data_IF_839642453720
#
_entry.id   IF_839642453720
#
_cell.length_a   1.000
_cell.length_b   1.000
_cell.length_c   1.000
_cell.angle_alpha   90.00
_cell.angle_beta   90.00
_cell.angle_gamma   90.00
#
_symmetry.space_group_name_H-M   'P 1'
#
loop_
_entity.id
_entity.type
_entity.pdbx_description
1 polymer ?
#
# COMPACT_ATOMS: atom_id res chain seq x y z
N UNK A 1 -14.83 -6.99 13.41
CA UNK A 1 -13.28 -6.93 12.85
C UNK A 1 -12.16 -6.77 13.69
N UNK A 2 -12.48 -5.63 14.63
CA UNK A 2 -11.52 -5.58 15.49
C UNK A 2 -10.83 -6.67 16.61
N UNK A 3 -11.18 -7.82 16.61
CA UNK A 3 -10.85 -9.20 17.13
C UNK A 3 -9.80 -9.49 16.30
N UNK A 4 -10.31 -9.64 15.15
CA UNK A 4 -9.30 -10.24 14.74
C UNK A 4 -8.05 -9.75 13.71
N UNK A 5 -8.18 -8.07 13.51
CA UNK A 5 -7.08 -7.51 13.90
C UNK A 5 -6.19 -7.68 14.86
N UNK A 6 -6.85 -7.28 15.80
CA UNK A 6 -6.19 -7.43 17.70
C UNK A 6 -5.28 -8.73 17.69
N UNK A 7 -5.79 -10.00 17.48
CA UNK A 7 -5.24 -11.18 17.40
C UNK A 7 -4.37 -11.51 16.24
N UNK A 8 -4.73 -11.43 15.27
CA UNK A 8 -3.50 -11.31 14.19
C UNK A 8 -1.92 -10.29 14.56
N UNK A 9 -2.57 -9.18 14.41
CA UNK A 9 -0.97 -8.17 15.31
C UNK A 9 -0.52 -8.91 16.41
N UNK A 10 -0.84 -9.56 17.59
CA UNK A 10 -0.33 -9.88 18.59
C UNK A 10 0.02 -11.24 17.99
N UNK A 11 -0.74 -12.11 17.60
CA UNK A 11 -0.42 -13.57 17.23
C UNK A 11 -0.38 -14.20 16.14
N UNK A 12 -0.29 -13.41 15.21
CA UNK A 12 -0.36 -13.85 13.77
C UNK A 12 -1.40 -14.54 12.95
N UNK A 13 -1.66 -14.49 11.76
CA UNK A 13 -2.95 -15.18 10.93
C UNK A 13 -3.12 -16.36 11.66
N UNK A 14 -2.12 -17.34 11.73
CA UNK A 14 -2.39 -18.43 11.74
C UNK A 14 -3.01 -18.60 13.19
N UNK A 15 -3.46 -17.82 14.17
CA UNK A 15 -3.73 -17.96 15.72
C UNK A 15 -5.33 -17.48 15.22
N UNK A 16 -5.68 -16.49 13.96
CA UNK A 16 -6.87 -16.37 13.89
C UNK A 16 -7.87 -17.27 13.60
N UNK A 17 -8.76 -18.04 13.87
CA UNK A 17 -9.38 -19.41 13.72
C UNK A 17 -10.71 -18.89 14.11
N UNK A 18 -11.75 -19.23 13.25
CA UNK A 18 -13.37 -18.99 13.44
C UNK A 18 -13.67 -19.41 15.01
N UNK A 19 -13.17 -20.27 15.57
CA UNK A 19 -13.44 -21.34 17.12
C UNK A 19 -12.45 -19.65 18.05
N UNK A 20 -11.73 -19.42 17.57
CA UNK A 20 -11.01 -18.25 18.72
C UNK A 20 -11.70 -16.72 18.60
N UNK A 21 -11.94 -16.42 17.30
CA UNK A 21 -12.65 -15.16 17.46
C UNK A 21 -14.34 -15.72 18.20
N UNK A 22 -15.09 -16.42 17.73
CA UNK A 22 -16.26 -16.78 18.41
C UNK A 22 -16.01 -16.69 19.97
N UNK A 23 -15.03 -17.34 20.26
CA UNK A 23 -14.54 -17.30 22.17
C UNK A 23 -14.52 -15.83 22.40
N UNK A 24 -13.08 -15.19 21.79
CA UNK A 24 -12.96 -13.63 22.17
C UNK A 24 -14.55 -12.79 22.19
N UNK A 25 -15.10 -12.70 20.97
CA UNK A 25 -16.25 -12.06 20.80
C UNK A 25 -18.02 -12.35 21.26
N UNK A 26 -17.62 -13.77 22.37
CA UNK A 26 -18.75 -14.27 23.51
C UNK A 26 -19.67 -14.69 21.85
N UNK A 27 -19.91 -15.02 21.08
CA UNK A 27 -20.62 -15.44 19.97
C UNK A 27 -20.31 -16.81 19.43
N UNK A 28 -21.62 -17.68 19.25
CA UNK A 28 -21.28 -19.05 18.43
C UNK A 28 -20.63 -18.94 17.22
N UNK A 29 -19.72 -19.75 16.79
CA UNK A 29 -19.78 -19.66 15.51
C UNK A 29 -20.51 -20.00 14.27
N UNK A 30 -21.94 -20.42 14.93
CA UNK A 30 -22.72 -20.24 13.78
C UNK A 30 -22.97 -18.94 13.51
N UNK A 31 -23.10 -18.22 14.38
CA UNK A 31 -23.34 -16.41 13.63
C UNK A 31 -22.19 -15.66 12.90
N UNK A 32 -21.39 -16.24 13.84
CA UNK A 32 -19.70 -16.16 12.56
C UNK A 32 -20.87 -16.29 11.01
N UNK A 33 -20.64 -17.42 10.90
CA UNK A 33 -21.06 -18.48 9.49
C UNK A 33 -22.26 -17.64 8.86
N UNK A 34 -22.84 -16.76 10.03
CA UNK A 34 -24.02 -16.37 8.80
C UNK A 34 -23.88 -14.84 8.35
N UNK A 35 -22.31 -13.91 8.64
CA UNK A 35 -21.94 -13.03 7.93
C UNK A 35 -20.92 -13.22 7.09
N UNK A 36 -19.94 -14.24 7.48
CA UNK A 36 -18.49 -14.30 6.80
C UNK A 36 -19.11 -15.99 6.30
N UNK A 37 -19.06 -16.57 5.24
CA UNK A 37 -18.75 -17.60 4.91
C UNK A 37 -17.59 -18.31 5.03
N UNK A 38 -16.08 -17.56 4.89
CA UNK A 38 -15.00 -18.71 5.33
C UNK A 38 -14.37 -17.40 5.94
N UNK A 39 -12.88 -17.96 6.35
CA UNK A 39 -11.79 -17.28 6.89
C UNK A 39 -11.25 -16.21 5.98
N UNK A 40 -11.06 -16.31 4.71
CA UNK A 40 -10.98 -15.62 3.60
C UNK A 40 -11.66 -14.69 3.65
N UNK A 41 -13.02 -14.60 3.56
CA UNK A 41 -13.82 -13.90 4.16
C UNK A 41 -13.66 -12.60 5.02
N UNK A 42 -13.15 -12.77 6.22
CA UNK A 42 -12.79 -12.57 7.18
C UNK A 42 -11.42 -11.55 6.87
N UNK A 43 -10.72 -12.38 6.61
CA UNK A 43 -9.25 -11.26 6.01
C UNK A 43 -9.46 -10.63 5.46
N UNK A 44 -10.14 -10.98 4.30
CA UNK A 44 -10.43 -10.01 2.93
C UNK A 44 -11.16 -8.62 3.62
N UNK A 45 -12.39 -8.52 4.49
CA UNK A 45 -12.92 -7.69 5.18
C UNK A 45 -12.29 -6.82 5.81
N UNK A 46 -11.09 -7.47 6.83
CA UNK A 46 -10.23 -7.00 7.24
C UNK A 46 -9.05 -5.83 6.48
N UNK A 47 -8.83 -6.45 5.25
CA UNK A 47 -7.75 -5.82 4.31
C UNK A 47 -8.36 -4.28 3.66
N UNK A 48 -9.97 -4.83 3.61
CA UNK A 48 -10.36 -3.56 3.02
C UNK A 48 -10.84 -2.72 4.00
N UNK A 49 -10.74 -2.60 5.42
CA UNK A 49 -10.68 -1.76 6.61
C UNK A 49 -9.42 -0.96 6.00
N UNK A 50 -8.71 -1.69 6.24
CA UNK A 50 -6.63 -1.23 6.55
C UNK A 50 -6.81 -0.45 5.07
N UNK A 51 -6.91 -0.79 3.95
CA UNK A 51 -6.85 -0.21 2.81
C UNK A 51 -7.64 1.02 2.79
N UNK A 52 -8.49 1.62 3.40
CA UNK A 52 -9.37 2.59 3.82
C UNK A 52 -8.18 3.80 5.05
N UNK A 53 -7.68 2.29 5.55
CA UNK A 53 -7.36 3.71 6.67
C UNK A 53 -5.89 3.84 6.03
N UNK A 54 -5.18 2.99 5.32
CA UNK A 54 -3.87 3.75 4.27
C UNK A 54 -3.95 4.57 3.65
N UNK A 55 -5.15 4.93 2.49
CA UNK A 55 -5.98 6.27 2.14
C UNK A 55 -5.75 7.07 2.59
N UNK A 56 -6.86 6.94 4.15
CA UNK A 56 -6.68 8.14 5.05
C UNK A 56 -5.46 8.71 4.87
N UNK A 57 -4.64 7.82 5.65
CA UNK A 57 -2.97 8.15 6.23
C UNK A 57 -2.20 8.70 4.94
N UNK A 58 -2.42 7.97 3.90
CA UNK A 58 -1.80 8.71 2.65
C UNK A 58 -2.26 10.19 2.30
N UNK A 59 -3.40 10.47 2.49
CA UNK A 59 -3.99 11.64 1.53
C UNK A 59 -3.69 12.75 3.05
N UNK A 60 -3.52 11.93 4.34
CA UNK A 60 -3.39 13.11 5.19
C UNK A 60 -1.46 13.65 5.22
N UNK A 61 -0.80 12.66 4.59
CA UNK A 61 0.64 12.92 4.21
C UNK A 61 0.70 14.04 3.33
N UNK A 62 0.03 13.44 2.57
CA UNK A 62 -0.06 14.44 1.14
C UNK A 62 -0.45 15.87 1.49
N UNK A 63 -1.24 16.04 1.83
CA UNK A 63 -2.00 17.07 1.72
C UNK A 63 -1.41 18.07 2.82
N UNK A 64 -0.43 17.53 4.38
CA UNK A 64 0.44 18.30 5.02
C UNK A 64 1.63 18.79 4.49
N UNK A 65 1.82 18.79 2.72
CA UNK A 65 3.18 19.02 2.39
C UNK A 65 3.08 20.54 2.04
N UNK A 66 3.93 21.42 2.03
CA UNK A 66 3.89 22.61 1.74
C UNK A 66 4.69 23.16 -0.30
N UNK A 67 4.85 21.59 -0.55
CA UNK A 67 5.12 21.58 -2.14
C UNK A 67 5.11 20.45 -2.72
N UNK A 68 4.92 20.63 -4.18
CA UNK A 68 4.73 19.05 -4.66
C UNK A 68 6.00 17.86 -4.81
N UNK A 69 7.01 18.15 -4.42
CA UNK A 69 7.74 17.30 -4.70
C UNK A 69 8.10 17.07 -2.86
N UNK A 70 7.43 17.34 -2.14
CA UNK A 70 7.57 16.80 -0.53
C UNK A 70 6.41 16.45 -0.63
N UNK A 71 5.17 16.62 -1.14
CA UNK A 71 3.58 15.47 -1.40
C UNK A 71 4.20 14.35 -1.74
N UNK A 72 5.59 14.38 -2.43
CA UNK A 72 5.52 12.55 -3.42
C UNK A 72 6.00 11.78 -1.89
N UNK A 73 7.34 12.48 -1.30
CA UNK A 73 8.56 12.37 -0.12
C UNK A 73 7.62 11.58 0.83
N UNK A 74 6.80 12.97 1.28
CA UNK A 74 6.03 12.68 2.22
C UNK A 74 4.80 11.17 2.28
N UNK A 75 4.07 11.19 0.95
CA UNK A 75 3.26 10.06 0.75
C UNK A 75 3.95 8.73 0.78
N UNK A 76 5.34 8.54 0.09
CA UNK A 76 6.09 7.45 0.26
C UNK A 76 6.45 7.13 1.49
N UNK A 77 7.05 7.57 2.65
CA UNK A 77 7.75 7.65 3.98
C UNK A 77 5.93 7.17 4.52
N UNK A 78 5.00 7.97 4.59
CA UNK A 78 3.53 7.64 5.41
C UNK A 78 4.00 6.05 5.08
N UNK A 79 3.52 5.63 3.34
CA UNK A 79 3.32 4.13 2.54
C UNK A 79 4.40 3.05 3.75
N UNK A 80 5.92 3.49 3.34
CA UNK A 80 6.67 2.64 4.37
C UNK A 80 6.72 2.30 5.61
N UNK A 81 6.31 3.52 6.59
CA UNK A 81 5.86 3.77 7.86
C UNK A 81 4.63 2.60 7.99
N UNK A 82 3.44 2.61 7.30
CA UNK A 82 2.35 2.31 7.33
C UNK A 82 2.68 0.65 7.55
N UNK A 83 3.47 0.07 6.46
CA UNK A 83 4.07 -1.17 6.56
C UNK A 83 4.82 -1.90 7.45
N UNK A 84 5.19 -1.03 7.98
CA UNK A 84 6.22 -1.45 9.40
C UNK A 84 5.35 -1.48 10.55
N UNK A 85 4.90 -0.35 11.12
CA UNK A 85 4.14 -0.18 12.09
C UNK A 85 2.60 -1.47 12.18
N UNK A 86 2.16 -2.03 11.11
CA UNK A 86 1.01 -2.90 10.83
C UNK A 86 1.69 -4.04 10.18
N UNK A 87 2.17 -5.03 10.64
CA UNK A 87 3.04 -6.27 9.57
C UNK A 87 1.79 -6.92 9.39
N UNK A 88 1.30 -7.40 10.24
CA UNK A 88 0.37 -8.47 10.33
C UNK A 88 -0.95 -8.24 9.13
N UNK A 89 -1.32 -6.56 8.78
CA UNK A 89 -2.17 -6.41 8.81
C UNK A 89 -2.17 -6.08 6.77
N UNK A 90 -0.63 -5.57 6.98
CA UNK A 90 -0.14 -5.54 5.57
C UNK A 90 -0.01 -6.89 5.05
N UNK A 91 0.34 -7.68 5.46
CA UNK A 91 0.35 -9.10 4.90
C UNK A 91 -1.22 -9.49 4.52
N UNK A 92 -2.12 -9.31 5.09
CA UNK A 92 -3.77 -9.06 4.93
C UNK A 92 -4.10 -8.47 3.54
N UNK A 93 -3.86 -7.60 3.04
CA UNK A 93 -3.52 -6.83 2.36
C UNK A 93 -2.81 -7.19 0.83
N UNK A 94 -1.75 -7.60 1.04
CA UNK A 94 -1.32 -7.72 0.09
C UNK A 94 -0.74 -9.35 -0.24
N UNK A 95 -0.74 -10.20 0.87
CA UNK A 95 -0.60 -11.59 0.45
C UNK A 95 -1.44 -12.79 0.70
N UNK A 96 -2.24 -11.96 1.57
CA UNK A 96 -3.64 -13.25 2.20
C UNK A 96 -5.15 -12.97 1.47
N UNK A 97 -5.51 -11.65 1.01
CA UNK A 97 -6.57 -11.33 0.28
C UNK A 97 -6.80 -11.24 -0.95
N UNK A 98 -5.83 -12.80 -1.43
CA UNK A 98 -5.62 -12.90 -3.07
C UNK A 98 -6.78 -12.43 -3.67
N UNK A 99 -8.25 -12.50 -3.40
CA UNK A 99 -9.32 -12.29 -4.41
C UNK A 99 -9.75 -10.99 -4.89
N UNK A 100 -9.00 -9.77 -4.01
CA UNK A 100 -9.20 -8.51 -4.48
C UNK A 100 -8.53 -8.66 -5.28
N UNK A 101 -9.29 -7.94 -6.42
CA UNK A 101 -8.59 -7.53 -7.73
C UNK A 101 -8.09 -5.87 -7.78
N UNK A 102 -6.94 -5.75 -8.39
CA UNK A 102 -6.56 -4.22 -8.85
C UNK A 102 -6.51 -4.02 -9.98
N UNK A 103 -6.50 -2.53 -10.42
CA UNK A 103 -6.67 -1.91 -11.82
C UNK A 103 -7.97 -2.90 -12.92
N UNK A 104 -9.25 -2.84 -12.39
CA UNK A 104 -10.14 -3.76 -12.83
C UNK A 104 -11.50 -2.52 -12.29
N UNK A 105 -12.41 -2.61 -13.56
CA UNK A 105 -13.81 -2.08 -13.17
C UNK A 105 -14.59 -2.06 -11.53
N UNK A 106 -14.21 -3.79 -11.05
CA UNK A 106 -14.46 -4.18 -10.09
C UNK A 106 -13.76 -3.78 -8.98
N UNK A 107 -12.61 -2.91 -8.99
CA UNK A 107 -11.55 -3.10 -7.55
C UNK A 107 -12.54 -2.25 -6.87
N UNK A 108 -12.04 -2.56 -5.39
CA UNK A 108 -12.98 -2.42 -3.96
C UNK A 108 -12.59 -0.73 -3.67
N UNK A 109 -13.81 -0.16 -3.21
CA UNK A 109 -13.55 1.19 -3.53
C UNK A 109 -12.26 2.17 -2.04
N UNK A 110 -12.06 1.17 -1.31
CA UNK A 110 -10.85 1.64 -0.71
C UNK A 110 -9.88 0.95 -1.40
N UNK A 111 -9.58 0.42 -2.38
CA UNK A 111 -8.23 0.26 -3.15
C UNK A 111 -8.51 1.33 -3.74
N UNK A 112 -8.89 1.62 -4.78
CA UNK A 112 -9.42 2.42 -5.49
C UNK A 112 -8.73 4.17 -4.45
N UNK A 113 -8.92 4.57 -3.43
CA UNK A 113 -8.78 5.64 -2.46
C UNK A 113 -7.10 5.81 -2.40
N UNK A 114 -6.56 3.97 -1.49
CA UNK A 114 -5.31 4.34 -1.70
C UNK A 114 -4.62 4.44 -2.60
N UNK A 115 -4.67 3.88 -4.15
CA UNK A 115 -4.17 3.88 -5.06
C UNK A 115 -4.58 5.69 -5.60
N UNK A 116 -5.28 6.41 -5.76
CA UNK A 116 -5.66 7.79 -5.83
C UNK A 116 -5.30 8.36 -4.98
N UNK A 117 -4.18 8.29 -4.14
CA UNK A 117 -3.72 9.17 -2.73
C UNK A 117 -2.39 9.06 -3.40
N UNK A 118 -1.66 7.93 -3.79
CA UNK A 118 -0.31 7.68 -4.69
C UNK A 118 -0.32 8.30 -6.08
N UNK A 119 -1.50 8.05 -6.54
CA UNK A 119 -1.32 8.68 -7.98
C UNK A 119 -1.93 10.52 -7.89
N UNK A 120 -2.75 11.23 -7.10
CA UNK A 120 -2.27 12.01 -6.47
C UNK A 120 -0.93 12.56 -6.04
N UNK A 121 -0.14 12.62 -5.72
CA UNK A 121 1.12 12.59 -5.27
C UNK A 121 1.85 12.33 -6.48
N UNK A 122 1.93 11.64 -6.96
CA UNK A 122 3.04 11.45 -8.62
C UNK A 122 2.51 12.43 -9.41
N UNK A 123 0.99 12.88 -9.56
CA UNK A 123 0.44 13.56 -11.08
C UNK A 123 1.03 14.85 -11.08
N UNK A 124 1.52 15.49 -10.02
CA UNK A 124 2.22 17.15 -9.96
C UNK A 124 3.97 16.37 -10.44
N UNK A 125 4.27 15.40 -10.73
CA UNK A 125 5.94 15.18 -11.11
C UNK A 125 5.61 14.40 -12.50
N UNK A 126 4.74 14.05 -13.14
CA UNK A 126 4.04 13.21 -14.23
C UNK A 126 4.86 14.32 -15.54
N UNK A 127 4.45 15.55 -15.42
CA UNK A 127 4.40 16.23 -16.77
C UNK A 127 3.74 15.14 -18.00
N UNK A 128 4.62 14.97 -18.98
CA UNK A 128 4.08 14.23 -20.11
C UNK A 128 3.99 12.67 -19.78
N UNK A 129 4.39 12.09 -18.65
CA UNK A 129 4.13 10.60 -18.73
C UNK A 129 2.99 10.41 -17.71
N UNK A 130 2.63 9.07 -18.63
CA UNK A 130 1.30 8.31 -18.01
C UNK A 130 1.22 8.36 -16.36
N UNK A 131 0.48 8.92 -15.84
CA UNK A 131 0.18 9.38 -14.45
C UNK A 131 0.33 7.71 -13.56
N UNK A 132 -1.09 6.85 -14.44
CA UNK A 132 -1.05 5.22 -13.88
C UNK A 132 -0.25 4.31 -13.63
N UNK A 133 0.79 4.23 -14.75
CA UNK A 133 2.09 3.74 -15.36
C UNK A 133 3.12 4.48 -14.06
N UNK A 134 3.23 5.01 -13.99
CA UNK A 134 3.97 6.08 -13.09
C UNK A 134 3.82 5.66 -11.43
N UNK A 135 2.64 5.44 -10.90
CA UNK A 135 2.02 5.14 -10.06
C UNK A 135 2.23 3.69 -9.37
N UNK A 136 1.55 3.42 -10.53
CA UNK A 136 2.04 1.50 -10.44
C UNK A 136 3.62 1.23 -10.15
N UNK A 137 4.50 2.08 -10.93
CA UNK A 137 6.16 1.72 -11.05
C UNK A 137 5.85 2.55 -9.12
N UNK A 138 5.85 3.12 -8.80
CA UNK A 138 6.31 4.13 -7.58
C UNK A 138 5.47 2.79 -6.19
N UNK A 139 4.43 2.24 -6.51
CA UNK A 139 3.66 1.47 -5.66
C UNK A 139 4.33 -0.16 -5.71
N UNK A 140 5.14 -0.31 -6.82
CA UNK A 140 5.55 -1.71 -6.79
C UNK A 140 7.40 -1.69 -5.96
N UNK A 141 7.57 -0.28 -6.02
CA UNK A 141 8.81 -0.29 -5.33
C UNK A 141 8.72 0.11 -4.31
N UNK A 142 7.73 0.54 -3.41
CA UNK A 142 7.37 1.32 -2.30
C UNK A 142 6.85 -0.04 -1.35
N UNK A 143 6.00 -1.00 -2.29
CA UNK A 143 5.65 -2.52 -1.82
C UNK A 143 7.12 -3.27 -1.39
N UNK A 144 7.93 -3.42 -2.64
CA UNK A 144 8.91 -4.24 -2.74
C UNK A 144 10.26 -3.50 -1.57
N UNK A 145 10.23 -1.97 -1.20
CA UNK A 145 10.87 -2.14 -0.23
C UNK A 145 10.75 -2.51 1.51
N UNK A 146 9.34 -2.58 1.13
CA UNK A 146 8.49 -2.95 2.69
C UNK A 146 8.65 -4.59 2.84
N UNK A 147 8.31 -4.90 1.25
CA UNK A 147 8.10 -6.36 1.55
C UNK A 147 9.84 -6.64 2.21
N UNK A 148 10.46 -6.66 1.45
CA UNK A 148 12.24 -6.89 1.85
C UNK A 148 12.87 -6.42 2.96
N UNK A 149 12.20 -5.36 2.94
CA UNK A 149 12.76 -4.37 4.78
C UNK A 149 12.11 -5.33 6.22
N UNK A 150 10.36 -5.71 6.21
CA UNK A 150 10.17 -6.47 6.69
C UNK A 150 10.68 -8.04 7.17
N UNK A 151 11.33 -8.73 5.95
CA UNK A 151 12.13 -10.36 6.01
C UNK A 151 13.20 -9.94 6.00
N UNK A 152 13.74 -8.89 6.68
CA UNK A 152 15.35 -9.05 6.74
C UNK A 152 16.08 -8.54 6.12
N UNK A 153 15.87 -8.63 4.46
CA UNK A 153 16.52 -8.94 3.20
C UNK A 153 17.24 -7.64 3.19
N UNK A 154 17.21 -6.32 3.57
CA UNK A 154 17.99 -5.14 3.10
C UNK A 154 18.69 -5.13 4.96
N UNK A 155 19.85 -4.01 4.60
CA UNK A 155 20.37 -2.97 5.14
C UNK A 155 19.46 -2.51 6.13
N UNK A 156 19.85 -2.91 7.33
CA UNK A 156 18.88 -1.51 8.60
C UNK A 156 19.35 -0.23 8.48
N UNK A 157 18.75 0.49 9.03
CA UNK A 157 18.89 1.86 9.14
C UNK A 157 18.75 3.15 8.09
N UNK A 158 18.44 2.14 6.63
CA UNK A 158 18.73 2.97 5.43
C UNK A 158 16.97 2.79 4.46
N UNK A 159 16.42 3.37 5.71
CA UNK A 159 14.64 3.13 4.64
C UNK A 159 14.23 4.36 4.53
N UNK A 160 14.68 5.88 5.51
CA UNK A 160 14.69 6.73 4.52
C UNK A 160 15.48 7.05 3.12
N UNK A 161 16.62 6.72 2.91
CA UNK A 161 17.65 6.73 2.64
C UNK A 161 16.99 6.52 0.76
N UNK A 162 16.65 5.03 1.02
CA UNK A 162 15.98 4.49 -0.19
C UNK A 162 14.46 5.04 -0.63
N UNK A 163 13.91 4.85 0.20
CA UNK A 163 12.77 6.58 -0.37
C UNK A 163 12.79 7.43 -1.15
N UNK A 164 13.93 8.07 -0.30
CA UNK A 164 14.26 9.19 -1.05
C UNK A 164 15.17 8.87 -2.64
N UNK A 165 15.82 8.00 -2.32
CA UNK A 165 15.83 7.70 -3.82
C UNK A 165 15.08 6.86 -4.67
N UNK A 166 14.40 6.46 -4.22
CA UNK A 166 13.54 5.77 -5.15
C UNK A 166 12.42 6.89 -5.68
N UNK A 167 11.87 8.18 -5.00
CA UNK A 167 10.99 9.03 -5.26
C UNK A 167 11.85 9.97 -6.12
N UNK A 168 13.07 10.52 -6.07
CA UNK A 168 14.00 11.12 -7.19
C UNK A 168 13.85 10.52 -8.61
N UNK A 169 13.90 9.07 -8.14
CA UNK A 169 13.48 9.04 -9.87
C UNK A 169 12.02 9.96 -10.70
N UNK A 170 11.21 10.01 -9.96
CA UNK A 170 9.94 10.26 -10.32
C UNK A 170 9.73 12.03 -10.85
N UNK A 171 11.37 12.78 -9.98
CA UNK A 171 11.36 14.04 -10.12
C UNK A 171 12.55 14.56 -11.39
N UNK A 172 13.01 13.25 -11.81
CA UNK A 172 13.81 13.75 -13.28
C UNK A 172 13.02 14.63 -14.30
N UNK A 173 13.49 15.45 -14.95
CA UNK A 173 12.98 16.18 -15.95
C UNK A 173 13.77 15.32 -17.20
N UNK A 174 12.80 14.61 -17.97
CA UNK A 174 13.21 14.21 -19.38
C UNK A 174 14.68 14.60 -20.20
N UNK A 175 15.61 14.37 -19.45
CA UNK A 175 17.05 14.75 -20.61
C UNK A 175 16.30 14.09 -22.28
N UNK A 176 15.72 15.10 -23.03
CA UNK A 176 15.26 14.64 -24.62
C UNK A 176 16.81 14.67 -24.84
N UNK A 177 16.98 12.88 -25.50
CA UNK A 177 17.99 12.83 -26.32
C UNK A 177 17.58 13.08 -27.50
N UNK A 178 17.87 14.79 -27.79
CA UNK A 178 18.01 15.05 -29.14
C UNK A 178 19.52 14.76 -29.89
N UNK A 179 19.23 13.88 -30.52
CA UNK A 179 20.05 13.38 -31.72
C UNK A 179 20.04 14.42 -32.70
N UNK A 180 20.36 15.63 -32.48
CA UNK A 180 21.23 16.16 -34.09
C UNK A 180 21.49 14.92 -34.65
N UNK A 181 20.85 14.42 -36.09
CA UNK A 181 20.97 14.18 -36.72
C UNK A 181 21.51 15.00 -38.07
N UNK A 182 23.14 15.29 -37.56
CA UNK A 182 23.43 16.25 -39.01
C UNK A 182 23.69 15.56 -40.06
N UNK A 183 22.73 15.54 -41.13
CA UNK A 183 22.93 15.28 -42.32
C UNK A 183 23.47 16.45 -43.35
N UNK A 184 25.06 16.28 -43.41
CA UNK A 184 25.33 17.40 -44.69
C UNK A 184 26.59 16.65 -44.99
N UNK A 185 26.30 16.08 -46.94
CA UNK A 185 27.45 16.01 -47.96
C UNK A 185 27.09 14.69 -48.11
#
# INVERSE_FOLDING_TARGET
>A
MATARTLAEHEGWDAVTTRRLSTEIEYSQPVLYKHFASMEEIVEAVALEVFGELAETLGAARRSAGAAGDALTRTARAFSKFAIDNPALYDAMFSRATRLRFGSDDTPAPLHAAFGELRAAVATMAHERDSETLTEVLWAGLHGLATLSRSDRLRPGHDDERIELLVAQFGGTGSGHHRNGDTSR
#
